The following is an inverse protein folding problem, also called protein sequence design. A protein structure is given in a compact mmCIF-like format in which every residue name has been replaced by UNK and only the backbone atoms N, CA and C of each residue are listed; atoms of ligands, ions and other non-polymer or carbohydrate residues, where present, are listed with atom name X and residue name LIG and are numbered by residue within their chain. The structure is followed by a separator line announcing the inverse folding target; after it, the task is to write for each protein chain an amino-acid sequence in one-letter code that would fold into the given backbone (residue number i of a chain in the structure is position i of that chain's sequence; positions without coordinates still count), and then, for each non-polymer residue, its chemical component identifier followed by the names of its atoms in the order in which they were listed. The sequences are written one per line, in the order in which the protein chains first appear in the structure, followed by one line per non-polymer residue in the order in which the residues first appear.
data_IF_867056478339
#
_entry.id   IF_867056478339
#
_cell.length_a   1.000
_cell.length_b   1.000
_cell.length_c   1.000
_cell.angle_alpha   90.00
_cell.angle_beta   90.00
_cell.angle_gamma   90.00
#
_symmetry.space_group_name_H-M   'P 1'
#
loop_
_entity.id
_entity.type
_entity.pdbx_description
1 polymer ?
#
# COMPACT_ATOMS: atom_id res chain seq x y z
N UNK A 1 26.93 -9.69 99.44
CA UNK A 1 28.14 -9.09 99.28
C UNK A 1 28.24 -9.10 98.01
N UNK A 2 29.19 -7.35 97.78
CA UNK A 2 29.47 -7.15 96.32
C UNK A 2 28.66 -6.71 95.02
N UNK A 3 28.29 -5.34 95.39
CA UNK A 3 28.13 -4.41 94.25
C UNK A 3 29.39 -4.52 93.02
N UNK A 4 28.99 -3.83 91.93
CA UNK A 4 28.07 -2.93 91.80
C UNK A 4 27.37 -2.99 90.17
N UNK A 5 26.21 -2.16 90.05
CA UNK A 5 26.01 -0.74 89.19
C UNK A 5 26.65 -0.52 88.14
N UNK A 6 26.25 -0.68 87.27
CA UNK A 6 25.95 -0.31 85.78
C UNK A 6 24.50 0.30 85.09
N UNK A 7 24.41 0.72 85.49
CA UNK A 7 23.35 2.16 85.06
C UNK A 7 23.61 2.97 83.67
N UNK A 8 23.23 2.33 82.88
CA UNK A 8 23.12 3.18 81.39
C UNK A 8 21.81 2.88 80.92
N UNK A 9 20.32 2.70 81.40
CA UNK A 9 19.17 3.70 80.90
C UNK A 9 19.68 4.86 80.77
N UNK A 10 20.01 5.47 79.69
CA UNK A 10 20.62 6.96 79.73
C UNK A 10 21.00 7.17 78.04
N UNK A 11 20.09 7.59 77.50
CA UNK A 11 20.51 8.24 75.94
C UNK A 11 21.09 6.91 74.94
N UNK A 12 21.07 5.68 74.91
CA UNK A 12 21.36 4.71 73.96
C UNK A 12 20.64 2.99 74.22
N UNK A 13 19.70 3.22 74.82
CA UNK A 13 18.50 1.70 74.86
C UNK A 13 18.29 1.16 73.71
N UNK A 14 19.28 -0.10 73.59
CA UNK A 14 18.96 -1.11 72.72
C UNK A 14 17.34 -1.53 72.59
N UNK A 15 16.45 -1.12 73.06
CA UNK A 15 15.58 -1.20 72.77
C UNK A 15 15.00 -0.74 71.21
N UNK A 16 15.01 -1.68 70.56
CA UNK A 16 14.56 -0.89 69.09
C UNK A 16 13.08 -0.66 68.89
N UNK A 17 12.93 0.70 69.57
CA UNK A 17 11.54 1.66 69.68
C UNK A 17 10.85 1.74 68.41
N UNK A 18 12.22 1.85 67.48
CA UNK A 18 11.60 2.37 66.12
C UNK A 18 11.44 0.48 65.36
N UNK A 19 11.76 -0.53 65.80
CA UNK A 19 11.14 -1.86 65.62
C UNK A 19 10.11 -2.46 66.38
N UNK A 20 9.41 -1.36 67.63
CA UNK A 20 8.11 -2.07 68.20
C UNK A 20 7.23 -1.07 67.71
N UNK A 21 7.49 0.21 67.53
CA UNK A 21 6.35 1.11 66.66
C UNK A 21 6.38 0.78 65.14
N UNK A 22 7.21 0.40 64.68
CA UNK A 22 7.11 0.50 63.23
C UNK A 22 6.21 -1.82 63.19
N UNK A 23 6.47 -2.85 64.28
CA UNK A 23 5.97 -3.69 64.47
C UNK A 23 4.28 -3.39 64.57
N UNK A 24 3.78 -2.39 65.48
CA UNK A 24 2.82 -1.96 65.86
C UNK A 24 1.84 -1.20 65.06
N UNK A 25 2.52 -0.54 64.06
CA UNK A 25 2.05 0.39 63.33
C UNK A 25 1.56 -0.74 61.78
N UNK A 26 2.58 -2.01 61.86
CA UNK A 26 2.21 -2.96 60.94
C UNK A 26 1.14 -3.48 61.02
N UNK A 27 1.44 -4.22 62.44
CA UNK A 27 0.21 -4.85 62.93
C UNK A 27 -1.20 -4.26 62.44
N UNK A 28 -1.31 -2.95 62.95
CA UNK A 28 -2.34 -1.95 62.72
C UNK A 28 -2.70 -1.89 61.25
N UNK A 29 -1.58 -1.89 60.31
CA UNK A 29 -2.20 -1.30 58.93
C UNK A 29 -2.73 -2.64 58.41
N UNK A 30 -1.92 -4.27 58.96
CA UNK A 30 -2.31 -5.12 58.16
C UNK A 30 -3.40 -5.92 57.33
N UNK A 31 -4.34 -5.60 58.93
CA UNK A 31 -5.69 -5.78 58.40
C UNK A 31 -6.14 -4.90 57.22
N UNK A 32 -6.08 -3.31 57.46
CA UNK A 32 -6.52 -2.22 56.36
C UNK A 32 -6.04 -2.73 54.94
N UNK A 33 -4.67 -2.88 55.40
CA UNK A 33 -3.89 -3.22 53.33
C UNK A 33 -4.24 -4.66 53.27
N UNK A 34 -4.72 -5.92 54.15
CA UNK A 34 -5.56 -6.82 53.50
C UNK A 34 -6.81 -6.48 52.80
N UNK A 35 -7.43 -5.64 53.44
CA UNK A 35 -8.86 -5.67 52.77
C UNK A 35 -9.07 -4.94 51.86
N UNK A 36 -8.25 -3.70 51.37
CA UNK A 36 -7.85 -3.54 50.08
C UNK A 36 -6.97 -4.09 49.40
N UNK A 37 -6.25 -4.71 49.45
CA UNK A 37 -5.74 -6.03 48.26
C UNK A 37 -6.66 -6.65 47.65
N UNK A 38 -7.34 -7.61 48.79
CA UNK A 38 -8.79 -8.65 48.39
C UNK A 38 -9.48 -7.67 47.31
N UNK A 39 -9.81 -6.49 48.23
CA UNK A 39 -11.14 -5.96 46.94
C UNK A 39 -10.51 -5.41 45.67
N UNK A 40 -8.89 -5.02 45.70
CA UNK A 40 -8.22 -4.47 44.85
C UNK A 40 -8.11 -6.09 43.91
N UNK A 41 -7.95 -7.18 43.97
CA UNK A 41 -7.69 -8.46 43.65
C UNK A 41 -9.14 -8.57 42.72
N UNK A 42 -10.28 -8.78 43.78
CA UNK A 42 -11.55 -8.95 43.19
C UNK A 42 -12.52 -8.34 41.91
N UNK A 43 -11.53 -6.56 41.86
CA UNK A 43 -11.70 -5.53 41.14
C UNK A 43 -11.28 -5.87 39.80
N UNK A 44 -9.75 -5.98 39.95
CA UNK A 44 -8.82 -6.84 38.74
C UNK A 44 -9.33 -8.07 38.25
N UNK A 45 -10.08 -9.08 39.05
CA UNK A 45 -10.56 -10.33 38.35
C UNK A 45 -12.31 -10.06 37.35
N UNK A 46 -13.00 -8.61 38.05
CA UNK A 46 -13.69 -8.35 38.04
C UNK A 46 -13.58 -7.65 36.64
N UNK A 47 -12.96 -6.71 36.33
CA UNK A 47 -12.38 -5.97 34.86
C UNK A 47 -12.50 -6.65 33.94
N UNK A 48 -11.39 -7.82 34.24
CA UNK A 48 -11.05 -8.91 33.63
C UNK A 48 -11.59 -9.20 33.10
N UNK A 49 -12.80 -10.22 33.58
CA UNK A 49 -13.94 -10.77 33.01
C UNK A 49 -15.01 -10.14 32.00
N UNK A 50 -15.01 -9.01 32.40
CA UNK A 50 -15.49 -7.75 31.41
C UNK A 50 -15.18 -7.26 30.71
N UNK A 51 -13.21 -7.21 30.61
CA UNK A 51 -12.63 -7.13 29.32
C UNK A 51 -12.77 -8.08 28.26
N UNK A 52 -12.88 -9.90 28.79
CA UNK A 52 -12.83 -10.97 28.27
C UNK A 52 -14.11 -11.05 27.15
N UNK A 53 -14.99 -10.57 28.17
CA UNK A 53 -16.45 -10.60 27.95
C UNK A 53 -16.43 -9.88 26.53
N UNK A 54 -16.31 -8.18 26.55
CA UNK A 54 -16.72 -7.26 25.40
C UNK A 54 -15.55 -7.41 24.53
N UNK A 55 -14.39 -8.46 24.62
CA UNK A 55 -13.65 -8.96 23.30
C UNK A 55 -14.35 -10.06 22.79
N UNK A 56 -15.10 -10.92 23.57
CA UNK A 56 -16.14 -12.37 22.91
C UNK A 56 -17.05 -11.45 22.10
N UNK A 57 -17.74 -10.50 22.70
CA UNK A 57 -19.05 -9.98 22.10
C UNK A 57 -18.37 -8.76 20.91
N UNK A 58 -17.71 -8.18 20.87
CA UNK A 58 -16.63 -7.53 19.08
C UNK A 58 -16.63 -8.52 18.75
N UNK A 59 -15.89 -9.97 18.99
CA UNK A 59 -15.64 -10.99 18.05
C UNK A 59 -16.91 -11.19 17.08
N UNK A 60 -17.73 -11.23 18.39
CA UNK A 60 -19.59 -11.80 17.91
C UNK A 60 -19.89 -10.91 16.94
N UNK A 61 -20.07 -9.45 17.14
CA UNK A 61 -20.31 -8.31 15.75
C UNK A 61 -19.58 -8.42 14.98
N UNK A 62 -18.32 -8.47 14.88
CA UNK A 62 -17.62 -8.84 13.71
C UNK A 62 -18.05 -9.97 12.76
N UNK A 63 -18.21 -11.06 13.32
CA UNK A 63 -18.99 -12.11 12.77
C UNK A 63 -20.28 -11.79 11.72
N UNK A 64 -21.08 -11.12 12.91
CA UNK A 64 -22.77 -11.10 12.33
C UNK A 64 -22.14 -9.71 11.41
N UNK A 65 -21.25 -9.07 11.26
CA UNK A 65 -21.41 -7.83 10.23
C UNK A 65 -20.87 -8.45 9.20
N UNK A 66 -20.07 -9.31 9.25
CA UNK A 66 -19.31 -10.10 8.12
C UNK A 66 -20.11 -10.81 7.47
N UNK A 67 -20.88 -11.80 8.01
CA UNK A 67 -22.33 -12.72 7.83
C UNK A 67 -23.19 -12.05 6.58
N UNK A 68 -23.86 -10.61 7.67
CA UNK A 68 -24.84 -9.50 7.01
C UNK A 68 -24.19 -8.73 5.88
N UNK A 69 -22.98 -8.95 5.42
CA UNK A 69 -22.37 -8.03 4.32
C UNK A 69 -23.09 -8.19 3.04
N UNK A 70 -23.26 -7.13 2.66
CA UNK A 70 -24.14 -6.86 1.51
C UNK A 70 -23.19 -6.93 0.70
N UNK A 71 -21.82 -6.27 0.31
CA UNK A 71 -21.22 -6.35 -0.78
C UNK A 71 -20.19 -7.36 -0.64
N UNK A 72 -19.78 -8.36 0.43
CA UNK A 72 -19.22 -9.46 0.30
C UNK A 72 -19.91 -10.56 0.87
N UNK A 73 -21.07 -10.74 0.30
CA UNK A 73 -21.91 -11.65 0.69
C UNK A 73 -21.10 -13.47 0.90
N UNK A 74 -21.08 -13.84 2.34
CA UNK A 74 -20.68 -15.27 2.79
C UNK A 74 -21.52 -16.41 1.72
N UNK A 75 -22.90 -15.83 1.22
CA UNK A 75 -23.26 -17.61 0.53
C UNK A 75 -23.68 -16.31 -1.20
N UNK A 76 -22.79 -16.33 -1.82
CA UNK A 76 -23.05 -16.49 -3.37
C UNK A 76 -24.63 -17.42 -3.57
N UNK A 77 -25.35 -16.81 -4.41
CA UNK A 77 -26.30 -17.58 -4.99
C UNK A 77 -25.85 -18.01 -6.68
N UNK A 78 -24.93 -17.17 -7.11
CA UNK A 78 -24.41 -17.57 -8.35
C UNK A 78 -22.91 -17.53 -8.51
N UNK A 79 -22.19 -18.56 -9.51
CA UNK A 79 -21.28 -18.83 -9.54
C UNK A 79 -20.84 -18.20 -10.94
N UNK A 80 -19.43 -17.84 -11.30
CA UNK A 80 -19.23 -17.59 -12.46
C UNK A 80 -17.77 -18.68 -12.77
N UNK A 81 -18.03 -19.35 -13.56
CA UNK A 81 -16.49 -20.31 -14.20
C UNK A 81 -16.09 -19.70 -15.40
N UNK A 82 -14.49 -20.26 -15.62
CA UNK A 82 -14.09 -19.86 -16.90
C UNK A 82 -13.54 -21.00 -17.44
N UNK A 83 -13.99 -21.20 -18.89
CA UNK A 83 -13.12 -22.55 -19.20
C UNK A 83 -11.83 -22.56 -19.42
N UNK A 84 -11.10 -20.96 -19.47
CA UNK A 84 -9.60 -21.04 -19.25
C UNK A 84 -9.26 -19.46 -18.39
N UNK A 85 -9.08 -20.08 -17.17
CA UNK A 85 -8.67 -18.95 -16.00
C UNK A 85 -7.31 -18.63 -16.27
N UNK A 86 -6.84 -19.11 -17.07
CA UNK A 86 -4.92 -18.09 -17.33
C UNK A 86 -5.38 -16.95 -18.52
N UNK A 87 -6.57 -16.86 -18.79
CA UNK A 87 -6.86 -15.50 -20.03
C UNK A 87 -7.76 -14.88 -19.49
N UNK A 88 -8.72 -15.51 -18.49
CA UNK A 88 -10.24 -14.54 -17.85
C UNK A 88 -10.28 -15.47 -16.93
N UNK A 89 -10.45 -14.65 -15.40
CA UNK A 89 -11.03 -14.91 -14.47
C UNK A 89 -12.23 -14.27 -14.16
N UNK A 90 -13.21 -15.45 -13.72
CA UNK A 90 -14.58 -14.04 -13.78
C UNK A 90 -14.96 -14.56 -11.98
N UNK A 91 -15.79 -13.81 -11.64
CA UNK A 91 -16.49 -14.21 -10.06
C UNK A 91 -17.95 -13.08 -10.27
N UNK A 92 -18.86 -13.78 -9.83
CA UNK A 92 -20.32 -13.38 -9.94
C UNK A 92 -20.79 -13.02 -8.46
N UNK A 93 -21.48 -12.11 -8.25
CA UNK A 93 -21.90 -11.62 -6.93
C UNK A 93 -24.31 -12.15 -7.18
N UNK A 94 -24.49 -11.48 -6.34
CA UNK A 94 -25.96 -12.33 -6.00
C UNK A 94 -27.14 -11.14 -7.15
N UNK A 95 -26.28 -10.89 -8.11
CA UNK A 95 -27.01 -9.65 -8.99
C UNK A 95 -27.11 -10.06 -10.40
N UNK A 96 -26.28 -11.05 -10.11
CA UNK A 96 -25.64 -11.96 -11.45
C UNK A 96 -27.05 -12.92 -11.93
N UNK A 97 -26.83 -12.78 -13.30
CA UNK A 97 -28.11 -13.78 -14.45
C UNK A 97 -27.15 -14.56 -14.61
N UNK A 98 -27.83 -15.87 -14.78
CA UNK A 98 -27.26 -17.15 -15.00
C UNK A 98 -27.34 -16.79 -16.74
N UNK A 99 -26.03 -17.32 -16.92
CA UNK A 99 -25.55 -17.00 -19.00
C UNK A 99 -24.28 -17.76 -19.15
N UNK A 100 -23.97 -17.78 -20.05
CA UNK A 100 -22.62 -18.14 -20.90
C UNK A 100 -22.19 -16.78 -21.67
N UNK A 101 -20.98 -16.48 -21.57
CA UNK A 101 -20.51 -15.40 -22.45
C UNK A 101 -19.13 -15.78 -22.59
N UNK A 102 -19.39 -15.65 -24.36
CA UNK A 102 -17.88 -16.04 -25.10
C UNK A 102 -16.92 -14.53 -25.13
N UNK A 103 -15.85 -14.43 -24.38
CA UNK A 103 -14.81 -13.40 -23.74
C UNK A 103 -13.67 -13.75 -24.68
N UNK A 104 -13.03 -12.80 -25.85
CA UNK A 104 -12.12 -12.42 -26.50
C UNK A 104 -11.02 -10.92 -26.01
N UNK A 105 -9.90 -11.49 -25.37
CA UNK A 105 -9.28 -10.60 -25.07
C UNK A 105 -8.25 -9.94 -26.40
N UNK A 106 -8.33 -9.35 -26.98
CA UNK A 106 -7.33 -8.04 -28.19
C UNK A 106 -6.07 -7.93 -27.49
N UNK A 107 -5.91 -7.11 -26.38
CA UNK A 107 -4.82 -7.11 -25.48
C UNK A 107 -5.49 -6.62 -24.23
N UNK A 108 -4.39 -6.52 -23.10
CA UNK A 108 -4.63 -6.02 -21.80
C UNK A 108 -4.55 -4.42 -21.72
N UNK A 109 -5.02 -3.44 -20.64
CA UNK A 109 -4.73 -2.43 -20.20
C UNK A 109 -3.01 -2.57 -20.05
N UNK A 110 -2.03 -1.63 -20.30
CA UNK A 110 -1.00 -0.91 -19.52
C UNK A 110 -1.03 0.17 -19.26
N UNK A 111 -0.11 -0.23 -18.13
CA UNK A 111 0.49 0.88 -16.50
C UNK A 111 1.71 1.60 -17.73
N UNK A 112 1.33 3.23 -17.67
CA UNK A 112 2.76 4.11 -17.73
C UNK A 112 4.49 3.53 -17.16
N UNK A 113 4.99 3.71 -18.03
CA UNK A 113 6.46 3.65 -17.69
C UNK A 113 7.41 4.35 -18.12
N UNK A 114 8.12 5.44 -17.34
CA UNK A 114 8.48 6.84 -18.31
C UNK A 114 10.07 6.79 -17.76
N UNK A 115 10.62 7.60 -18.55
CA UNK A 115 12.01 8.00 -18.20
C UNK A 115 13.12 8.88 -18.18
N UNK A 116 13.28 9.81 -17.47
CA UNK A 116 14.37 11.38 -17.84
C UNK A 116 15.07 11.00 -18.62
N UNK A 117 15.91 12.05 -19.67
CA UNK A 117 16.78 11.91 -20.21
C UNK A 117 18.02 11.15 -19.64
N UNK A 118 19.36 10.63 -19.66
CA UNK A 118 20.38 9.92 -19.14
C UNK A 118 20.98 11.81 -18.73
N UNK A 119 21.49 11.47 -17.25
CA UNK A 119 21.99 12.22 -16.29
C UNK A 119 23.54 12.06 -16.72
N UNK A 120 24.25 12.91 -16.80
CA UNK A 120 25.90 12.86 -16.02
C UNK A 120 26.10 12.65 -14.56
N UNK A 121 27.14 12.61 -14.20
CA UNK A 121 27.76 12.49 -12.71
C UNK A 121 27.61 13.78 -11.82
N UNK A 122 27.86 14.55 -12.67
CA UNK A 122 27.47 15.83 -12.17
C UNK A 122 26.14 16.54 -12.38
N UNK A 123 25.64 16.11 -12.92
CA UNK A 123 23.85 16.24 -13.09
C UNK A 123 23.16 15.70 -11.75
N UNK A 124 23.42 14.29 -12.14
CA UNK A 124 23.21 13.55 -10.88
C UNK A 124 23.38 13.42 -9.64
N UNK A 125 24.94 14.08 -9.28
CA UNK A 125 24.95 14.54 -8.12
C UNK A 125 24.23 15.61 -7.28
N UNK A 126 23.72 16.43 -7.97
CA UNK A 126 23.78 18.01 -7.65
C UNK A 126 22.30 18.73 -8.54
N UNK A 127 21.07 18.08 -8.33
CA UNK A 127 19.68 18.38 -8.80
C UNK A 127 19.35 19.62 -7.83
N UNK A 128 19.29 20.81 -8.56
CA UNK A 128 18.37 21.72 -7.99
C UNK A 128 17.25 21.58 -6.96
N UNK A 129 17.22 22.34 -5.99
CA UNK A 129 15.93 22.51 -5.50
C UNK A 129 14.92 23.04 -6.45
N UNK A 130 13.71 23.02 -5.87
CA UNK A 130 12.30 23.06 -6.47
C UNK A 130 10.98 22.17 -6.40
N UNK A 131 10.47 22.18 -6.74
CA UNK A 131 9.31 21.28 -7.58
C UNK A 131 8.88 20.57 -8.32
N UNK A 132 8.82 19.22 -8.30
CA UNK A 132 8.29 18.81 -9.40
C UNK A 132 6.86 18.17 -9.69
N UNK A 133 6.56 18.35 -10.31
CA UNK A 133 4.78 18.11 -10.85
C UNK A 133 4.60 17.06 -11.82
N UNK A 134 4.17 16.45 -11.03
CA UNK A 134 4.05 14.89 -11.58
C UNK A 134 2.62 14.57 -12.17
N UNK A 135 2.56 14.53 -13.10
CA UNK A 135 0.93 13.85 -13.78
C UNK A 135 0.76 13.11 -14.30
N UNK A 136 -0.60 12.36 -13.84
CA UNK A 136 -1.15 11.44 -14.28
C UNK A 136 -2.59 11.20 -13.90
N UNK A 137 -2.80 10.90 -15.29
CA UNK A 137 -4.55 10.97 -15.83
C UNK A 137 -5.48 12.26 -15.47
N UNK A 138 -4.41 13.17 -15.55
CA UNK A 138 -5.43 14.59 -14.76
C UNK A 138 -5.01 15.11 -14.10
N UNK A 139 -4.84 13.98 -12.85
CA UNK A 139 -4.09 14.60 -11.53
C UNK A 139 -2.44 14.73 -11.61
N UNK A 140 -2.65 16.05 -11.01
CA UNK A 140 -0.87 16.14 -10.48
C UNK A 140 -0.66 16.38 -9.50
N UNK A 141 0.23 16.23 -8.90
CA UNK A 141 1.18 15.73 -7.34
C UNK A 141 2.37 16.63 -7.51
N UNK A 142 2.23 16.93 -6.53
CA UNK A 142 3.42 18.12 -6.66
C UNK A 142 4.72 17.02 -4.99
N UNK A 143 5.85 16.94 -6.04
CA UNK A 143 6.95 16.74 -4.53
C UNK A 143 8.17 18.24 -4.65
N UNK A 144 8.26 17.84 -3.67
CA UNK A 144 9.06 19.48 -2.99
C UNK A 144 10.53 18.45 -2.60
N UNK A 145 11.63 19.25 -3.53
CA UNK A 145 12.82 18.88 -2.97
C UNK A 145 13.61 20.07 -2.89
N UNK A 146 13.36 20.13 -1.25
CA UNK A 146 13.76 21.23 -0.81
C UNK A 146 15.39 21.40 -0.67
N UNK A 147 16.24 21.29 -0.49
CA UNK A 147 17.67 21.23 -1.09
C UNK A 147 18.14 20.89 -2.65
N UNK A 148 19.69 21.31 -3.05
CA UNK A 148 20.38 20.50 -3.94
C UNK A 148 20.22 19.33 -3.12
N UNK A 149 19.94 18.16 -4.51
CA UNK A 149 20.16 17.03 -3.45
C UNK A 149 20.22 15.73 -4.60
N UNK A 150 20.94 14.42 -4.27
CA UNK A 150 21.34 13.56 -5.34
C UNK A 150 20.54 12.62 -5.84
N UNK A 151 20.54 12.10 -7.17
CA UNK A 151 19.36 11.63 -8.04
C UNK A 151 18.66 10.50 -7.05
N UNK A 152 19.41 10.21 -5.84
CA UNK A 152 18.70 8.83 -5.04
C UNK A 152 18.39 9.91 -3.79
N UNK A 153 18.30 10.49 -3.62
CA UNK A 153 17.28 11.08 -2.38
C UNK A 153 16.08 12.07 -3.60
N UNK A 154 16.53 12.26 -4.56
CA UNK A 154 15.14 13.20 -5.21
C UNK A 154 14.37 11.66 -5.30
N UNK A 155 14.86 10.51 -5.85
CA UNK A 155 13.86 9.25 -5.67
C UNK A 155 13.31 9.09 -4.58
N UNK A 156 13.81 8.77 -2.92
CA UNK A 156 13.40 8.68 -2.11
C UNK A 156 12.42 9.88 -1.51
N UNK A 157 12.86 10.85 -1.96
CA UNK A 157 11.66 11.47 -1.82
C UNK A 157 10.24 12.00 -2.18
N UNK A 158 10.29 11.49 -4.04
CA UNK A 158 9.52 11.05 -4.78
C UNK A 158 9.04 9.98 -3.99
N UNK A 159 9.32 8.76 -3.83
CA UNK A 159 8.88 7.52 -3.06
C UNK A 159 7.97 7.95 -1.93
N UNK A 160 8.09 8.65 -1.21
CA UNK A 160 7.96 8.64 -0.02
C UNK A 160 6.32 9.60 -0.44
N UNK A 161 6.71 10.81 -0.93
CA UNK A 161 5.59 12.39 -1.60
C UNK A 161 4.71 10.66 -1.95
N UNK A 162 4.90 9.98 -2.68
CA UNK A 162 4.15 9.47 -3.78
C UNK A 162 3.69 8.10 -3.69
N UNK A 163 3.76 7.74 -2.08
CA UNK A 163 3.48 6.87 -1.13
C UNK A 163 1.90 6.18 -1.20
N UNK A 164 1.53 4.93 -2.11
CA UNK A 164 -0.21 4.80 -1.61
C UNK A 164 -0.78 5.43 -3.01
N UNK A 165 -0.09 6.41 -3.82
CA UNK A 165 -0.98 6.95 -5.37
C UNK A 165 -0.74 6.39 -6.43
N UNK A 166 -0.09 5.05 -6.13
CA UNK A 166 0.37 4.12 -7.63
C UNK A 166 1.43 4.79 -8.40
N UNK A 167 2.53 5.37 -8.28
CA UNK A 167 3.57 6.01 -8.80
C UNK A 167 4.10 5.45 -7.68
N UNK A 168 5.54 4.88 -8.49
CA UNK A 168 7.16 5.02 -7.99
C UNK A 168 7.89 5.31 -8.79
N UNK A 169 9.22 5.43 -8.49
CA UNK A 169 10.43 6.07 -8.67
C UNK A 169 11.48 4.78 -9.04
N UNK A 170 12.63 4.76 -9.48
CA UNK A 170 13.80 4.46 -9.43
C UNK A 170 14.34 4.87 -10.24
N UNK A 171 16.01 4.55 -10.01
CA UNK A 171 17.02 4.61 -10.71
C UNK A 171 17.73 3.87 -12.24
N UNK A 172 18.04 3.91 -13.21
CA UNK A 172 18.56 2.79 -13.57
C UNK A 172 20.12 3.59 -14.77
N UNK A 173 20.99 2.92 -14.30
CA UNK A 173 22.43 3.73 -15.19
C UNK A 173 23.10 2.99 -15.95
N UNK A 174 23.20 3.38 -16.85
CA UNK A 174 23.69 2.79 -18.34
C UNK A 174 24.88 4.15 -18.62
N UNK A 175 25.54 3.23 -19.68
CA UNK A 175 26.63 4.02 -20.51
C UNK A 175 26.38 5.49 -20.83
N UNK A 176 25.44 5.78 -20.40
CA UNK A 176 25.31 7.51 -21.08
C UNK A 176 25.04 8.10 -19.84
N UNK A 177 25.36 7.74 -18.81
CA UNK A 177 24.67 8.31 -17.13
C UNK A 177 22.71 7.15 -16.59
N UNK A 178 22.58 8.31 -15.24
CA UNK A 178 21.47 7.44 -15.04
C UNK A 178 20.50 8.56 -15.39
N UNK A 179 19.11 7.94 -15.02
CA UNK A 179 17.81 8.03 -15.39
C UNK A 179 17.30 7.39 -14.20
N UNK A 180 16.01 8.58 -14.12
CA UNK A 180 15.01 8.43 -12.91
C UNK A 180 13.61 7.69 -14.10
N UNK A 181 13.45 6.21 -13.57
CA UNK A 181 12.48 5.90 -13.89
C UNK A 181 11.44 5.84 -13.32
N UNK A 182 9.71 6.11 -13.54
CA UNK A 182 8.59 6.05 -13.20
C UNK A 182 7.98 5.03 -13.76
N UNK A 183 7.33 4.13 -12.54
CA UNK A 183 6.41 3.01 -13.31
C UNK A 183 4.83 3.65 -12.31
N UNK A 184 3.67 3.32 -12.88
CA UNK A 184 2.63 3.14 -12.33
C UNK A 184 2.23 1.81 -11.96
N UNK A 185 0.91 1.67 -11.36
CA UNK A 185 -0.02 0.63 -11.37
C UNK A 185 -1.19 1.15 -11.92
N UNK A 186 -1.29 2.52 -12.49
CA UNK A 186 -2.81 2.52 -12.68
C UNK A 186 -2.69 2.53 -14.42
N UNK A 187 -3.72 1.56 -15.03
CA UNK A 187 -3.85 1.19 -16.72
C UNK A 187 -4.43 2.48 -17.29
N UNK A 188 -4.49 2.13 -18.39
CA UNK A 188 -5.49 2.68 -19.66
C UNK A 188 -4.80 3.61 -20.00
N UNK A 189 -5.65 4.30 -21.49
CA UNK A 189 -5.60 5.21 -22.26
C UNK A 189 -5.18 6.81 -21.53
N UNK A 190 -4.09 7.50 -21.60
CA UNK A 190 -4.00 8.69 -21.09
C UNK A 190 -3.47 8.68 -19.81
N UNK A 191 -3.37 7.68 -18.93
CA UNK A 191 -2.56 7.49 -17.92
C UNK A 191 -1.22 7.18 -18.15
N UNK A 192 -0.73 7.70 -18.81
CA UNK A 192 0.66 7.88 -19.31
C UNK A 192 1.19 9.15 -18.11
N UNK A 193 2.61 8.74 -17.33
CA UNK A 193 2.82 10.17 -16.32
C UNK A 193 3.80 10.89 -17.41
N UNK A 194 3.93 12.14 -16.53
CA UNK A 194 4.10 13.57 -16.80
C UNK A 194 4.67 14.11 -16.14
N UNK A 195 6.09 14.56 -16.56
CA UNK A 195 7.06 15.16 -15.13
C UNK A 195 7.24 16.55 -15.20
N UNK A 196 6.83 17.66 -14.73
CA UNK A 196 7.30 18.70 -15.05
C UNK A 196 8.57 19.38 -13.89
N UNK A 197 9.43 19.39 -13.64
CA UNK A 197 10.49 20.09 -12.90
C UNK A 197 10.06 21.80 -13.01
N UNK A 198 10.38 22.34 -11.93
CA UNK A 198 10.96 23.78 -12.09
C UNK A 198 11.97 24.11 -12.63
N UNK A 199 12.31 25.74 -12.82
CA UNK A 199 13.41 26.39 -12.80
C UNK A 199 14.86 25.36 -12.41
N UNK A 200 15.51 25.01 -13.24
CA UNK A 200 16.70 23.96 -12.82
C UNK A 200 16.38 22.76 -12.95
N UNK A 201 15.41 22.51 -12.86
CA UNK A 201 15.23 21.14 -13.02
C UNK A 201 14.56 20.19 -14.38
N UNK A 202 14.99 20.55 -15.60
CA UNK A 202 14.16 20.40 -16.71
C UNK A 202 15.20 19.06 -17.53
N UNK A 203 16.26 19.07 -16.99
CA UNK A 203 16.57 17.16 -16.88
C UNK A 203 15.41 16.04 -16.34
N UNK A 204 14.39 16.45 -15.56
CA UNK A 204 13.57 15.50 -15.20
C UNK A 204 12.09 15.68 -15.96
N UNK A 205 11.99 16.73 -17.00
CA UNK A 205 11.14 16.96 -17.62
C UNK A 205 10.86 15.37 -18.29
N UNK A 206 9.58 15.03 -18.22
CA UNK A 206 9.45 13.81 -18.91
C UNK A 206 7.33 14.07 -20.07
N UNK A 207 7.91 13.81 -21.40
CA UNK A 207 6.32 14.14 -22.10
C UNK A 207 5.82 12.99 -21.93
N UNK A 208 5.05 11.83 -21.14
CA UNK A 208 4.69 10.54 -20.90
C UNK A 208 4.01 10.34 -22.44
N UNK A 209 3.28 11.30 -22.96
CA UNK A 209 2.58 10.71 -24.39
C UNK A 209 3.59 10.34 -25.71
N UNK A 210 5.05 10.54 -25.51
CA UNK A 210 6.35 10.53 -26.76
C UNK A 210 7.08 9.41 -25.71
N UNK A 211 7.19 8.35 -26.80
CA UNK A 211 8.43 7.27 -27.15
C UNK A 211 9.92 8.18 -26.42
N UNK A 212 10.50 7.37 -25.39
CA UNK A 212 11.78 8.08 -25.11
C UNK A 212 12.61 7.95 -26.49
N UNK A 213 12.30 6.60 -27.45
CA UNK A 213 13.22 6.82 -28.71
C UNK A 213 12.76 7.52 -30.11
N UNK A 214 11.92 8.12 -29.74
CA UNK A 214 11.05 8.96 -30.34
C UNK A 214 11.55 10.76 -30.38
N UNK A 215 12.02 10.86 -29.24
CA UNK A 215 13.18 11.97 -28.16
C UNK A 215 14.44 12.17 -28.27
N UNK A 216 15.65 12.95 -28.66
CA UNK A 216 16.20 12.49 -28.73
C UNK A 216 17.31 14.07 -27.59
N UNK A 217 17.82 13.55 -26.59
CA UNK A 217 18.46 14.47 -25.83
C UNK A 217 20.15 15.15 -26.21
N UNK A 218 20.95 13.96 -26.78
CA UNK A 218 21.82 14.49 -27.07
C UNK A 218 22.35 13.15 -28.14
N UNK A 219 23.73 13.16 -28.41
CA UNK A 219 24.30 11.96 -29.31
C UNK A 219 25.95 11.58 -28.11
N UNK A 220 25.88 10.46 -28.65
CA UNK A 220 27.22 10.07 -27.58
C UNK A 220 28.22 9.85 -28.58
N UNK A 221 29.60 9.53 -27.90
CA UNK A 221 30.97 9.44 -28.12
C UNK A 221 31.12 9.13 -29.71
N UNK A 222 29.75 8.25 -30.44
CA UNK A 222 30.50 7.74 -31.46
C UNK A 222 29.20 7.91 -32.55
N UNK A 223 28.59 9.24 -32.07
CA UNK A 223 27.69 10.26 -32.37
C UNK A 223 26.20 9.51 -32.93
N UNK A 224 26.01 8.44 -32.03
CA UNK A 224 24.52 7.74 -31.99
C UNK A 224 23.84 8.83 -30.98
N UNK A 225 22.64 8.98 -31.63
CA UNK A 225 21.59 9.64 -30.35
C UNK A 225 21.26 8.95 -29.56
N UNK A 226 21.53 9.25 -28.04
CA UNK A 226 21.14 9.10 -26.84
C UNK A 226 19.39 9.57 -26.30
N UNK A 227 18.97 8.21 -26.33
CA UNK A 227 16.77 8.24 -26.23
C UNK A 227 17.03 9.80 -25.30
N UNK A 228 16.02 10.23 -25.58
CA UNK A 228 15.33 11.47 -24.74
C UNK A 228 14.26 11.05 -23.38
N UNK A 229 13.73 12.15 -22.97
CA UNK A 229 12.55 11.43 -22.02
C UNK A 229 11.88 11.13 -22.08
N UNK A 230 10.82 10.47 -22.20
CA UNK A 230 9.46 9.42 -22.45
C UNK A 230 9.12 8.32 -21.93
N UNK A 231 8.37 7.35 -22.82
CA UNK A 231 7.74 6.14 -22.18
C UNK A 231 8.72 5.60 -22.78
N UNK A 232 9.27 4.05 -22.36
CA UNK A 232 10.28 3.42 -22.25
C UNK A 232 9.84 2.59 -23.66
N UNK A 233 8.56 1.75 -23.58
CA UNK A 233 8.63 0.77 -24.68
C UNK A 233 6.90 0.95 -25.18
N UNK A 234 6.52 1.70 -24.60
CA UNK A 234 5.04 1.76 -24.93
C UNK A 234 3.96 3.11 -24.17
N UNK A 235 3.19 4.07 -24.78
CA UNK A 235 2.18 4.48 -24.01
C UNK A 235 1.11 3.50 -23.09
N UNK A 236 0.72 3.87 -22.24
CA UNK A 236 -0.46 3.35 -21.37
C UNK A 236 -1.56 2.91 -22.42
N UNK A 237 -2.08 1.96 -22.69
CA UNK A 237 -3.23 1.92 -23.27
C UNK A 237 -4.51 0.46 -22.53
N UNK A 238 -5.78 1.09 -23.25
CA UNK A 238 -6.69 0.55 -22.67
C UNK A 238 -6.82 -1.28 -22.97
N UNK A 239 -7.35 -2.00 -22.16
CA UNK A 239 -7.75 -3.13 -22.67
C UNK A 239 -9.14 -2.98 -23.59
N UNK A 240 -8.61 -3.93 -24.51
CA UNK A 240 -9.86 -4.17 -25.99
C UNK A 240 -10.35 -5.55 -25.75
N UNK A 241 -11.59 -6.12 -25.63
CA UNK A 241 -11.74 -7.15 -25.58
C UNK A 241 -13.04 -7.51 -25.91
N UNK A 242 -14.34 -8.30 -26.22
CA UNK A 242 -15.06 -8.59 -27.18
C UNK A 242 -15.91 -9.76 -25.72
N UNK A 243 -17.06 -9.38 -25.62
CA UNK A 243 -18.28 -10.36 -25.10
C UNK A 243 -19.51 -10.52 -26.27
N UNK A 244 -19.39 -11.91 -26.38
CA UNK A 244 -20.50 -12.43 -27.25
C UNK A 244 -20.27 -11.36 -28.97
N UNK A 245 -18.90 -11.20 -29.27
CA UNK A 245 -18.79 -10.24 -30.22
C UNK A 245 -18.85 -8.98 -30.48
N UNK A 246 -19.04 -8.28 -29.14
CA UNK A 246 -19.41 -6.91 -29.17
C UNK A 246 -18.27 -6.11 -28.38
N UNK A 247 -17.50 -5.35 -29.17
CA UNK A 247 -16.25 -4.73 -28.64
C UNK A 247 -16.52 -4.13 -27.73
N UNK A 248 -15.69 -3.73 -26.42
CA UNK A 248 -15.78 -3.05 -25.50
C UNK A 248 -14.23 -3.05 -25.03
N UNK A 249 -13.92 -1.52 -24.26
CA UNK A 249 -12.49 -1.17 -23.85
C UNK A 249 -12.81 -1.20 -22.82
N UNK A 250 -11.91 -1.16 -21.25
CA UNK A 250 -11.42 -0.80 -20.55
C UNK A 250 -10.31 -0.42 -20.01
N UNK A 251 -10.40 0.84 -19.09
CA UNK A 251 -9.01 1.10 -18.61
C UNK A 251 -8.39 0.47 -17.47
N UNK A 252 -9.12 -0.43 -16.82
CA UNK A 252 -7.95 -1.62 -16.13
C UNK A 252 -8.67 -3.18 -16.79
N UNK A 253 -7.71 -3.81 -16.09
CA UNK A 253 -7.56 -5.17 -16.45
C UNK A 253 -9.03 -6.19 -15.15
N UNK A 254 -9.36 -5.28 -14.59
CA UNK A 254 -10.40 -5.73 -13.68
C UNK A 254 -11.76 -5.03 -14.33
N UNK A 255 -12.61 -5.91 -14.80
CA UNK A 255 -13.88 -5.03 -15.88
C UNK A 255 -15.09 -5.84 -14.55
N UNK A 256 -15.56 -4.72 -14.28
CA UNK A 256 -17.04 -4.91 -13.47
C UNK A 256 -18.39 -4.61 -13.83
N UNK A 257 -17.85 -3.46 -15.04
CA UNK A 257 -19.46 -2.81 -15.39
C UNK A 257 -20.09 -3.15 -16.84
N UNK A 258 -19.04 -4.34 -17.25
CA UNK A 258 -19.04 -4.78 -18.91
C UNK A 258 -20.70 -5.75 -18.52
N UNK A 259 -21.22 -6.74 -17.21
CA UNK A 259 -22.04 -6.98 -17.29
C UNK A 259 -23.06 -7.14 -16.08
N UNK A 260 -23.95 -6.87 -15.55
CA UNK A 260 -24.76 -6.86 -14.32
C UNK A 260 -23.89 -7.82 -12.95
N UNK A 261 -23.52 -7.43 -12.28
CA UNK A 261 -23.44 -8.70 -10.97
C UNK A 261 -22.06 -9.33 -11.40
N UNK A 262 -21.69 -9.67 -13.09
CA UNK A 262 -20.28 -10.25 -13.17
C UNK A 262 -19.21 -9.15 -13.33
N UNK A 263 -18.02 -9.78 -12.57
CA UNK A 263 -16.70 -8.91 -12.92
C UNK A 263 -15.73 -9.78 -13.27
N UNK A 264 -15.04 -9.19 -14.37
CA UNK A 264 -14.18 -10.12 -15.15
C UNK A 264 -12.76 -9.63 -14.84
N UNK A 265 -11.70 -10.66 -14.50
CA UNK A 265 -10.10 -10.21 -14.60
C UNK A 265 -9.41 -10.63 -15.85
N UNK A 266 -9.16 -9.91 -16.69
CA UNK A 266 -8.21 -10.20 -17.44
C UNK A 266 -6.99 -10.70 -17.64
N UNK A 267 -6.07 -11.61 -17.75
CA UNK A 267 -5.05 -11.66 -17.55
C UNK A 267 -4.07 -11.96 -18.70
N UNK A 268 -4.36 -12.82 -19.96
CA UNK A 268 -3.51 -12.31 -20.84
C UNK A 268 -4.74 -12.46 -22.21
N UNK A 269 -4.15 -11.77 -23.01
CA UNK A 269 -4.75 -11.96 -24.96
C UNK A 269 -4.99 -13.36 -25.08
N UNK A 270 -6.39 -13.43 -25.85
CA UNK A 270 -6.64 -14.78 -26.42
C UNK A 270 -6.16 -14.68 -27.37
N UNK A 271 -5.05 -15.77 -27.73
CA UNK A 271 -4.40 -16.82 -29.05
C UNK A 271 -5.86 -17.03 -30.05
N UNK A 272 -5.33 -17.51 -31.34
CA UNK A 272 -5.87 -17.85 -32.12
C UNK A 272 -5.74 -19.69 -31.47
N UNK A 273 -5.38 -19.93 -30.53
CA UNK A 273 -5.07 -21.47 -30.47
C UNK A 273 -6.20 -21.58 -29.76
N UNK A 274 -6.19 -20.50 -28.87
CA UNK A 274 -7.16 -20.65 -27.40
C UNK A 274 -8.58 -20.48 -27.79
N UNK A 275 -8.87 -19.17 -28.87
CA UNK A 275 -10.02 -18.95 -28.83
C UNK A 275 -10.81 -17.92 -28.09
N UNK A 276 -12.25 -18.24 -28.15
CA UNK A 276 -12.98 -17.87 -27.60
C UNK A 276 -12.76 -18.08 -26.04
N UNK A 277 -12.66 -17.50 -24.86
CA UNK A 277 -13.09 -17.99 -23.58
C UNK A 277 -14.10 -18.04 -23.18
N UNK A 278 -15.21 -19.12 -22.99
CA UNK A 278 -16.66 -19.16 -22.19
C UNK A 278 -16.35 -18.81 -21.31
N UNK A 279 -17.16 -18.33 -20.84
CA UNK A 279 -17.53 -17.58 -18.72
C UNK A 279 -19.04 -18.24 -18.58
N UNK A 280 -19.82 -19.27 -17.71
CA UNK A 280 -20.65 -19.71 -17.19
C UNK A 280 -20.89 -19.03 -16.17
N UNK A 281 -22.57 -18.27 -16.15
CA UNK A 281 -22.15 -17.63 -14.71
C UNK A 281 -23.57 -19.03 -14.54
N UNK A 282 -23.56 -19.52 -13.48
CA UNK A 282 -24.89 -20.66 -12.76
C UNK A 282 -25.40 -20.34 -11.27
N UNK A 283 -26.49 -21.00 -11.16
CA UNK A 283 -26.97 -20.98 -9.68
C UNK A 283 -25.30 -21.98 -8.68
N UNK A 284 -24.84 -21.31 -7.74
CA UNK A 284 -24.02 -21.86 -6.63
C UNK A 284 -24.46 -23.44 -5.77
#
# INVERSE_FOLDING_TARGET
MASPITSTTGLGSGLAITAIVEGLVNAEKAPKQNQIDKQTASTTASLSGVSQLTSALASFQKAMDTLSSKTTPAFLGFAATSANEAVVKATADNTAVSGSYAIKVNNLATASKVATIAMDSTQSSAIPSGTLEITQNGTTQKVVIDKTSTLQEVRDQINTSLQGKGISANIITDNNGSRLVFSSTTTGAGSDISVKGGSGQEALNIDGTKLMSATSSSNDANGKAIPGAGAISATAVDASFSIDGLALTSKSNTVSTAISGVSFNLLAPSTAATGDTVVTVGVN
#
